data_IF_113120319461
#
_entry.id   IF_113120319461
#
_cell.length_a   1.000
_cell.length_b   1.000
_cell.length_c   1.000
_cell.angle_alpha   90.00
_cell.angle_beta   90.00
_cell.angle_gamma   90.00
#
_symmetry.space_group_name_H-M   'P 1'
#
loop_
_entity.id
_entity.type
_entity.pdbx_description
1 polymer ?
#
# COMPACT_ATOMS: atom_id res chain seq x y z
N UNK A 1 13.90 12.66 -8.65
CA UNK A 1 13.07 11.61 -9.06
C UNK A 1 12.81 10.65 -7.67
N UNK A 2 11.32 11.03 -7.39
CA UNK A 2 11.07 10.23 -6.26
C UNK A 2 10.89 8.96 -6.85
N UNK A 3 11.31 7.95 -5.89
CA UNK A 3 11.22 6.72 -5.96
C UNK A 3 9.83 6.06 -4.83
N UNK A 4 9.14 5.52 -5.67
CA UNK A 4 8.23 5.09 -4.81
C UNK A 4 7.84 3.38 -4.80
N UNK A 5 7.09 2.81 -3.98
CA UNK A 5 6.98 1.79 -3.81
C UNK A 5 5.34 1.66 -3.56
N UNK A 6 4.58 1.08 -4.62
CA UNK A 6 3.02 0.63 -4.23
C UNK A 6 3.13 -1.06 -3.64
N UNK A 7 2.78 -1.11 -2.16
CA UNK A 7 2.73 -2.36 -2.09
C UNK A 7 0.90 -3.00 -1.89
N UNK A 8 0.75 -4.16 -2.66
CA UNK A 8 -0.52 -4.72 -2.88
C UNK A 8 -1.26 -3.85 -4.19
N UNK A 9 -0.49 -3.71 -4.87
CA UNK A 9 -0.57 -2.88 -5.84
C UNK A 9 -2.10 -3.31 -6.53
N UNK A 10 -2.55 -4.39 -6.51
CA UNK A 10 -3.35 -5.12 -7.43
C UNK A 10 -3.37 -4.63 -8.94
N UNK A 11 -4.10 -3.91 -9.30
CA UNK A 11 -4.33 -3.54 -10.84
C UNK A 11 -3.59 -1.98 -11.12
N UNK A 12 -2.61 -1.65 -9.89
CA UNK A 12 -1.86 -0.54 -10.15
C UNK A 12 -2.06 0.96 -10.17
N UNK A 13 -3.55 1.01 -9.50
CA UNK A 13 -4.19 2.00 -9.44
C UNK A 13 -3.54 3.55 -8.55
N UNK A 14 -2.71 2.93 -7.62
CA UNK A 14 -2.18 3.72 -6.67
C UNK A 14 -0.51 4.70 -7.45
N UNK A 15 0.44 3.10 -7.81
CA UNK A 15 1.43 3.82 -8.35
C UNK A 15 1.29 4.38 -9.39
N UNK A 16 0.32 4.26 -10.80
CA UNK A 16 -0.31 4.69 -11.84
C UNK A 16 -0.58 6.16 -11.57
N UNK A 17 -1.44 6.65 -10.68
CA UNK A 17 -1.81 8.05 -10.03
C UNK A 17 -0.57 8.71 -9.46
N UNK A 18 0.40 7.85 -8.82
CA UNK A 18 1.22 9.08 -8.04
C UNK A 18 2.32 9.09 -9.54
N UNK A 19 2.74 8.17 -10.55
CA UNK A 19 3.14 8.78 -11.70
C UNK A 19 2.55 9.78 -12.04
N UNK A 20 1.33 9.37 -12.80
CA UNK A 20 0.50 10.54 -13.22
C UNK A 20 0.43 12.27 -12.70
N UNK A 21 0.74 12.16 -11.30
CA UNK A 21 0.42 14.03 -10.82
C UNK A 21 2.25 14.01 -10.49
N UNK A 22 3.18 12.78 -10.51
CA UNK A 22 4.35 13.12 -10.56
C UNK A 22 4.97 12.61 -11.62
N UNK A 23 4.80 13.37 -12.69
CA UNK A 23 5.97 12.69 -13.86
C UNK A 23 7.26 12.35 -13.96
N UNK A 24 7.81 12.41 -12.55
CA UNK A 24 8.98 12.60 -12.88
C UNK A 24 9.56 11.01 -11.76
N UNK A 25 8.55 10.46 -10.98
CA UNK A 25 8.65 9.55 -10.00
C UNK A 25 8.63 8.72 -10.86
N UNK A 26 9.42 7.51 -10.36
CA UNK A 26 9.33 5.95 -10.38
C UNK A 26 8.93 5.27 -9.36
N UNK A 27 7.89 4.38 -10.10
CA UNK A 27 7.37 3.55 -9.05
C UNK A 27 7.65 2.20 -9.12
N UNK A 28 7.12 1.48 -8.23
CA UNK A 28 7.80 -0.10 -8.45
C UNK A 28 6.14 -0.62 -7.77
N UNK A 29 5.19 -1.35 -8.56
CA UNK A 29 3.79 -1.84 -8.07
C UNK A 29 3.96 -3.32 -8.03
N UNK A 30 3.70 -3.59 -6.43
CA UNK A 30 4.35 -5.17 -6.10
C UNK A 30 2.95 -5.64 -6.08
N UNK A 31 2.40 -6.79 -6.59
CA UNK A 31 1.34 -7.47 -6.86
C UNK A 31 1.38 -8.98 -6.11
N UNK A 32 0.89 -9.68 -5.85
CA UNK A 32 0.42 -11.26 -4.80
C UNK A 32 0.02 -12.12 -6.33
N UNK A 33 -1.19 -11.72 -6.39
CA UNK A 33 -2.10 -12.45 -7.10
C UNK A 33 -1.82 -12.50 -8.57
N UNK A 34 -1.46 -13.52 -9.37
CA UNK A 34 -1.10 -13.49 -10.62
C UNK A 34 -2.00 -13.23 -11.44
N UNK A 35 -3.47 -12.91 -11.27
CA UNK A 35 -4.32 -12.65 -12.08
C UNK A 35 -4.18 -11.09 -11.92
N UNK A 36 -4.64 -10.19 -10.56
CA UNK A 36 -4.39 -9.51 -10.48
C UNK A 36 -2.84 -8.21 -11.35
N UNK A 37 -1.84 -9.23 -11.28
CA UNK A 37 -0.67 -8.78 -11.56
C UNK A 37 -0.64 -8.76 -13.21
N UNK A 38 -1.10 -9.50 -13.78
CA UNK A 38 -1.72 -9.66 -15.39
C UNK A 38 -2.25 -8.03 -16.03
N UNK A 39 -3.53 -7.87 -14.87
CA UNK A 39 -4.23 -6.41 -15.12
C UNK A 39 -2.89 -5.34 -15.00
N UNK A 40 -2.19 -5.74 -13.77
CA UNK A 40 -1.43 -4.63 -13.21
C UNK A 40 -0.18 -4.58 -14.71
N UNK A 41 0.25 -5.49 -14.91
CA UNK A 41 1.03 -5.71 -16.08
C UNK A 41 0.60 -4.21 -17.46
N UNK A 42 -0.54 -5.13 -17.88
CA UNK A 42 -1.29 -4.54 -18.68
C UNK A 42 -1.55 -2.89 -19.02
N UNK A 43 -1.96 -1.74 -17.32
CA UNK A 43 -1.91 -1.29 -17.11
C UNK A 43 -0.87 -0.67 -17.24
N UNK A 44 0.21 -0.75 -16.68
CA UNK A 44 1.75 0.26 -16.81
C UNK A 44 1.77 0.24 -18.33
N UNK A 45 1.41 -0.97 -19.34
CA UNK A 45 1.63 -0.49 -20.65
C UNK A 45 0.88 0.37 -21.20
N UNK A 46 -0.36 0.64 -20.80
CA UNK A 46 -1.59 0.79 -22.05
C UNK A 46 -2.68 2.33 -20.68
N UNK A 47 -2.21 1.88 -19.26
CA UNK A 47 -2.52 3.45 -18.92
C UNK A 47 -2.40 4.99 -19.08
N UNK A 48 -0.90 4.93 -19.01
CA UNK A 48 -0.37 6.48 -19.32
C UNK A 48 1.12 6.25 -20.39
N UNK A 49 0.45 6.85 -21.21
CA UNK A 49 1.06 6.74 -22.71
C UNK A 49 3.19 7.10 -21.88
N UNK A 50 4.13 6.43 -22.73
CA UNK A 50 5.40 6.35 -22.03
C UNK A 50 5.21 6.37 -20.63
N UNK A 51 5.02 5.68 -19.44
CA UNK A 51 5.10 5.67 -18.29
C UNK A 51 6.40 4.68 -17.94
N UNK A 52 6.32 3.22 -18.54
CA UNK A 52 7.46 2.65 -18.66
C UNK A 52 8.45 3.27 -19.69
N UNK A 53 9.27 3.01 -18.59
CA UNK A 53 9.92 1.93 -17.83
C UNK A 53 10.00 2.69 -16.37
N UNK A 54 9.45 3.93 -16.59
CA UNK A 54 9.27 4.41 -14.86
C UNK A 54 8.23 3.65 -13.62
N UNK A 55 7.67 3.32 -14.19
CA UNK A 55 6.24 2.20 -13.72
C UNK A 55 6.56 0.63 -13.96
N UNK A 56 7.21 0.15 -12.76
CA UNK A 56 7.91 -1.33 -13.26
C UNK A 56 6.52 -2.25 -12.49
N UNK A 57 6.07 -2.95 -13.18
CA UNK A 57 5.03 -4.58 -11.99
C UNK A 57 6.33 -5.34 -12.04
N UNK A 58 5.99 -6.06 -10.93
CA UNK A 58 6.57 -6.71 -9.81
C UNK A 58 6.00 -7.74 -9.33
N UNK A 59 5.76 -9.16 -9.77
CA UNK A 59 5.00 -10.20 -8.81
C UNK A 59 5.82 -10.66 -7.81
N UNK A 60 4.94 -10.65 -6.11
CA UNK A 60 5.80 -10.58 -5.14
C UNK A 60 4.57 -10.43 -4.04
N UNK A 61 5.63 -10.76 -3.11
CA UNK A 61 4.69 -10.96 -1.81
C UNK A 61 5.09 -9.94 -1.04
N UNK A 62 4.14 -9.13 0.07
CA UNK A 62 4.62 -7.89 0.92
C UNK A 62 5.54 -8.55 2.43
N UNK A 63 4.59 -9.91 2.48
CA UNK A 63 5.30 -10.31 3.53
C UNK A 63 7.30 -10.77 3.51
N UNK A 64 7.35 -11.09 2.55
CA UNK A 64 8.98 -11.11 2.27
C UNK A 64 9.54 -10.02 1.26
N UNK A 65 9.00 -9.17 0.50
CA UNK A 65 9.41 -8.59 -0.79
C UNK A 65 10.42 -7.60 0.26
N UNK A 66 9.98 -6.99 1.47
CA UNK A 66 11.23 -6.06 2.07
C UNK A 66 12.48 -6.98 2.18
N UNK A 67 12.96 -7.98 1.90
CA UNK A 67 13.56 -8.11 2.03
C UNK A 67 15.10 -8.14 0.77
N UNK A 68 14.16 -7.72 0.16
CA UNK A 68 14.87 -7.53 -1.41
C UNK A 68 15.02 -6.05 -1.65
N UNK A 69 14.62 -4.93 -0.74
CA UNK A 69 14.75 -3.73 -0.55
C UNK A 69 16.48 -2.77 0.04
N UNK A 70 16.67 -2.28 -0.86
CA UNK A 70 17.72 -1.46 -0.11
C UNK A 70 17.63 -0.49 1.07
N UNK A 71 18.39 -0.44 1.57
CA UNK A 71 18.18 0.91 3.13
C UNK A 71 18.10 1.77 2.45
N UNK A 72 17.04 3.18 2.71
CA UNK A 72 17.15 4.55 2.47
C UNK A 72 17.37 4.84 1.19
N UNK A 73 16.35 3.84 0.46
CA UNK A 73 16.32 4.44 -1.10
C UNK A 73 14.80 5.32 -1.57
N UNK A 74 14.10 4.98 -0.78
CA UNK A 74 12.60 5.11 -0.82
C UNK A 74 11.90 6.22 -0.45
N UNK A 75 11.21 7.40 -1.43
CA UNK A 75 11.04 7.88 -0.96
C UNK A 75 9.27 8.62 -0.25
N UNK A 76 8.62 7.09 -0.96
CA UNK A 76 7.16 6.91 -1.16
C UNK A 76 6.61 5.19 -0.64
N UNK A 77 6.46 4.89 0.50
CA UNK A 77 5.42 3.69 0.26
C UNK A 77 4.33 3.78 0.48
N UNK A 78 3.45 3.32 -0.83
CA UNK A 78 1.87 3.57 -0.63
C UNK A 78 1.26 2.16 -0.77
N UNK A 79 0.23 1.95 -0.02
CA UNK A 79 -0.60 0.41 -0.13
C UNK A 79 -1.87 0.57 0.39
N UNK A 80 -2.72 0.15 -0.73
CA UNK A 80 -3.84 -0.38 0.08
C UNK A 80 -3.90 -1.64 0.52
N UNK A 81 -4.06 -2.34 1.38
CA UNK A 81 -3.70 -3.69 1.51
C UNK A 81 -5.09 -4.24 2.07
N UNK A 82 -4.90 -5.81 2.14
CA UNK A 82 -6.57 -6.03 2.71
C UNK A 82 -6.72 -5.74 4.38
N UNK A 83 -7.95 -4.98 4.92
CA UNK A 83 -8.18 -5.10 6.03
C UNK A 83 -9.55 -5.75 6.63
N UNK A 84 -9.76 -6.55 5.88
CA UNK A 84 -11.52 -6.88 6.39
C UNK A 84 -11.25 -8.11 7.42
N UNK A 85 -11.67 -8.50 8.31
CA UNK A 85 -11.28 -9.62 9.40
C UNK A 85 -12.56 -10.92 8.85
N UNK A 86 -11.87 -12.17 9.30
CA UNK A 86 -12.36 -12.87 8.45
C UNK A 86 -14.27 -13.46 9.45
N UNK A 87 -14.37 -12.30 10.14
CA UNK A 87 -15.75 -11.94 10.46
C UNK A 87 -16.65 -11.30 9.58
N UNK A 88 -15.84 -10.26 9.09
CA UNK A 88 -16.57 -9.04 8.20
C UNK A 88 -16.59 -9.88 6.71
N UNK A 89 -15.83 -10.45 6.77
CA UNK A 89 -15.75 -11.80 5.16
C UNK A 89 -16.92 -12.57 5.13
N UNK A 90 -17.68 -12.43 6.31
CA UNK A 90 -18.90 -13.23 6.61
C UNK A 90 -20.77 -12.55 6.05
N UNK A 91 -20.29 -11.34 5.99
CA UNK A 91 -21.32 -10.02 5.62
C UNK A 91 -20.81 -9.06 5.12
N UNK A 92 -20.57 -9.24 4.00
CA UNK A 92 -19.95 -8.21 2.59
C UNK A 92 -21.19 -7.83 2.00
N UNK A 93 -20.93 -6.58 2.01
CA UNK A 93 -22.10 -5.97 0.23
C UNK A 93 -22.16 -6.61 -0.88
N UNK A 94 -22.92 -7.29 -1.39
CA UNK A 94 -23.26 -7.33 -2.80
C UNK A 94 -21.79 -7.20 -3.94
N UNK A 95 -21.39 -6.26 -3.57
CA UNK A 95 -20.17 -5.27 -5.15
C UNK A 95 -19.08 -6.02 -4.49
N UNK A 96 -18.53 -5.61 -2.82
CA UNK A 96 -17.51 -5.96 -2.24
C UNK A 96 -17.64 -7.97 -2.43
N UNK A 97 -18.20 -8.80 -2.12
CA UNK A 97 -18.08 -9.63 -2.83
C UNK A 97 -17.78 -10.45 -3.73
N UNK A 98 -17.78 -9.74 -4.90
CA UNK A 98 -17.14 -9.71 -6.17
C UNK A 98 -15.82 -9.97 -6.39
N UNK A 99 -15.45 -9.51 -5.33
CA UNK A 99 -13.54 -8.91 -5.52
C UNK A 99 -13.04 -10.32 -4.99
N UNK A 100 -11.98 -10.78 -5.14
CA UNK A 100 -11.14 -11.65 -4.70
C UNK A 100 -11.05 -11.67 -3.19
N UNK A 101 -11.06 -12.49 -2.54
CA UNK A 101 -11.11 -13.25 -1.04
C UNK A 101 -9.77 -12.66 -0.41
N UNK A 102 -8.71 -13.04 -1.07
CA UNK A 102 -6.90 -12.02 -0.88
C UNK A 102 -6.85 -11.14 -0.86
N UNK A 103 -7.72 -9.77 -1.83
CA UNK A 103 -7.97 -8.61 -1.82
C UNK A 103 -8.37 -7.91 -0.74
N UNK A 104 -9.56 -8.58 0.27
CA UNK A 104 -10.19 -8.40 1.29
C UNK A 104 -9.72 -9.12 2.65
N UNK A 105 -9.12 -9.98 2.49
CA UNK A 105 -8.66 -10.61 3.87
C UNK A 105 -7.89 -10.32 4.89
N UNK A 106 -8.14 -9.86 6.15
CA UNK A 106 -6.63 -9.76 6.50
C UNK A 106 -5.89 -10.53 8.01
N UNK A 107 -6.89 -11.75 8.31
CA UNK A 107 -6.77 -12.23 9.54
C UNK A 107 -7.87 -12.04 10.33
N UNK A 108 -8.17 -12.72 11.54
CA UNK A 108 -8.81 -12.62 12.55
C UNK A 108 -9.20 -10.94 13.20
N UNK A 109 -8.24 -10.51 13.24
CA UNK A 109 -8.04 -8.88 13.58
C UNK A 109 -8.06 -7.33 12.28
N UNK A 110 -7.92 -8.06 11.48
CA UNK A 110 -7.62 -7.18 10.06
C UNK A 110 -6.06 -6.49 10.31
N UNK A 111 -5.20 -6.73 10.91
CA UNK A 111 -4.21 -5.84 10.99
C UNK A 111 -2.71 -6.42 10.47
N UNK A 112 -2.98 -8.09 9.82
CA UNK A 112 -1.60 -8.33 9.66
C UNK A 112 -0.97 -7.67 8.37
N UNK A 113 -1.12 -6.90 7.65
CA UNK A 113 -0.73 -6.41 6.50
C UNK A 113 -0.04 -5.39 7.11
N UNK A 114 -0.87 -4.52 8.09
CA UNK A 114 -0.32 -3.44 8.76
C UNK A 114 0.99 -3.58 9.83
N UNK A 115 1.33 -5.09 10.27
CA UNK A 115 2.21 -5.21 11.28
C UNK A 115 3.11 -5.28 10.72
N UNK A 116 3.12 -6.06 9.48
CA UNK A 116 4.39 -6.42 8.52
C UNK A 116 4.99 -4.94 7.66
N UNK A 117 3.41 -4.42 7.31
CA UNK A 117 4.55 -2.59 6.71
C UNK A 117 4.95 -2.15 7.80
N UNK A 118 4.23 -1.97 9.24
CA UNK A 118 5.31 -1.31 10.36
C UNK A 118 6.75 -1.96 10.77
N UNK A 119 6.62 -2.96 10.90
CA UNK A 119 8.13 -3.83 11.01
C UNK A 119 9.12 -3.93 10.24
N UNK A 120 8.71 -3.84 9.03
CA UNK A 120 9.68 -4.43 7.68
C UNK A 120 9.69 -3.54 6.71
N UNK A 121 9.33 -2.02 6.52
CA UNK A 121 9.04 -1.18 5.68
C UNK A 121 9.89 -0.36 6.07
N UNK A 122 9.92 0.33 7.23
CA UNK A 122 10.46 1.75 7.55
C UNK A 122 11.60 2.15 7.14
N UNK A 123 13.04 0.60 7.25
CA UNK A 123 14.31 1.25 6.81
C UNK A 123 14.37 0.99 5.48
N UNK A 124 13.96 0.99 4.25
CA UNK A 124 13.75 1.48 2.91
C UNK A 124 13.48 2.84 2.68
N UNK A 125 12.62 3.05 3.57
CA UNK A 125 12.26 4.95 3.80
C UNK A 125 13.55 5.50 3.92
N UNK A 126 14.13 6.48 3.06
CA UNK A 126 15.22 7.17 3.33
C UNK A 126 14.82 8.53 4.65
N UNK A 127 15.69 8.54 5.31
CA UNK A 127 14.74 9.59 6.29
C UNK A 127 14.28 10.93 5.95
N UNK A 128 13.17 11.01 6.91
CA UNK A 128 11.76 12.05 6.43
C UNK A 128 10.92 11.12 5.19
N UNK A 129 11.30 10.21 4.86
CA UNK A 129 10.49 9.68 3.34
C UNK A 129 9.41 8.79 4.19
N UNK A 130 8.14 8.89 3.51
CA UNK A 130 6.49 8.66 4.27
C UNK A 130 5.82 7.39 3.77
N UNK A 131 5.01 6.70 4.57
CA UNK A 131 4.17 5.94 4.07
C UNK A 131 3.36 6.53 4.32
N UNK A 132 2.20 5.50 3.16
CA UNK A 132 0.55 5.99 3.12
C UNK A 132 -0.41 5.07 3.17
N UNK A 133 -0.72 4.57 4.00
CA UNK A 133 -1.50 3.28 4.19
C UNK A 133 -3.56 3.78 3.61
N UNK A 134 -3.98 2.81 3.07
CA UNK A 134 -5.60 3.06 3.20
C UNK A 134 -5.69 2.19 4.52
N UNK A 135 -7.09 2.47 4.94
CA UNK A 135 -7.41 1.78 6.52
C UNK A 135 -8.85 1.32 6.10
N UNK A 136 -9.28 0.68 7.04
CA UNK A 136 -10.93 0.52 7.27
C UNK A 136 -11.17 1.57 8.17
N UNK A 137 -12.58 2.01 8.53
CA UNK A 137 -12.56 3.05 9.00
C UNK A 137 -12.51 3.21 10.62
N UNK A 138 -12.37 2.34 11.63
CA UNK A 138 -12.78 1.64 12.57
C UNK A 138 -11.57 1.70 13.14
N UNK A 139 -10.63 1.45 11.86
CA UNK A 139 -9.23 0.59 12.27
C UNK A 139 -8.05 1.94 12.70
N UNK A 140 -8.49 3.44 12.55
CA UNK A 140 -7.91 4.53 12.94
C UNK A 140 -6.68 4.06 14.15
N UNK A 141 -7.25 4.38 15.27
CA UNK A 141 -6.47 4.30 16.81
C UNK A 141 -5.69 2.92 16.43
N UNK A 142 -6.09 1.60 16.26
CA UNK A 142 -5.27 0.92 16.13
C UNK A 142 -4.00 0.67 15.48
N UNK A 143 -3.82 1.20 14.34
CA UNK A 143 -2.98 1.40 13.05
C UNK A 143 -1.98 2.62 13.40
N UNK A 144 -2.48 3.80 14.32
CA UNK A 144 -1.38 4.87 14.19
C UNK A 144 -0.74 4.22 15.56
N UNK A 145 -1.08 2.98 16.39
CA UNK A 145 -0.31 3.24 17.69
C UNK A 145 0.76 1.96 16.94
N UNK A 146 -0.01 1.18 16.51
CA UNK A 146 1.09 -0.12 15.97
C UNK A 146 2.17 0.42 15.12
N UNK A 147 2.10 1.67 14.55
CA UNK A 147 3.14 2.49 13.56
C UNK A 147 3.84 3.08 14.59
N UNK A 148 3.31 3.72 15.89
CA UNK A 148 4.05 4.32 16.54
C UNK A 148 5.36 3.38 17.30
N UNK A 149 4.45 2.43 17.84
CA UNK A 149 5.15 1.43 18.54
C UNK A 149 6.52 0.96 17.95
N UNK A 150 6.34 0.89 16.23
CA UNK A 150 7.50 0.71 15.56
C UNK A 150 8.37 1.83 15.53
N UNK A 151 8.29 2.65 15.88
CA UNK A 151 9.53 3.99 15.71
C UNK A 151 9.24 4.69 14.41
N UNK A 152 7.65 4.67 13.74
CA UNK A 152 7.04 5.92 13.30
C UNK A 152 6.94 6.92 13.53
N UNK A 153 7.08 8.08 12.35
CA UNK A 153 7.10 9.20 13.43
C UNK A 153 5.79 10.15 12.71
N UNK A 154 5.32 11.36 13.12
CA UNK A 154 4.65 12.36 12.57
C UNK A 154 3.47 11.75 11.82
N UNK A 155 2.61 10.76 12.71
CA UNK A 155 1.84 9.84 11.95
C UNK A 155 0.29 10.60 12.26
N UNK A 156 -0.19 10.92 11.17
CA UNK A 156 -1.58 11.47 10.87
C UNK A 156 -2.60 10.53 10.39
N UNK A 157 -3.98 11.08 10.76
CA UNK A 157 -5.20 10.63 9.96
C UNK A 157 -5.98 11.31 9.16
N UNK A 158 -5.88 11.26 7.77
CA UNK A 158 -6.78 11.48 6.77
C UNK A 158 -8.56 11.18 6.59
N UNK A 159 -9.49 12.05 6.64
CA UNK A 159 -10.59 11.69 6.33
C UNK A 159 -10.74 11.65 5.03
N UNK A 160 -11.82 10.14 4.52
CA UNK A 160 -12.65 10.78 2.91
C UNK A 160 -13.22 11.49 2.59
N UNK A 161 -14.29 11.69 1.63
CA UNK A 161 -15.43 12.57 1.24
C UNK A 161 -16.53 12.18 1.79
N UNK A 162 -16.50 11.14 2.35
CA UNK A 162 -17.44 10.90 3.40
C UNK A 162 -17.62 11.42 5.21
N UNK A 163 -16.40 11.01 5.09
CA UNK A 163 -16.01 11.62 6.45
C UNK A 163 -15.71 10.82 7.56
N UNK A 164 -15.11 9.23 6.90
CA UNK A 164 -14.82 8.48 7.80
C UNK A 164 -13.39 8.45 7.54
N UNK A 165 -12.55 8.07 8.72
CA UNK A 165 -10.87 7.81 9.05
C UNK A 165 -10.96 6.79 7.56
N UNK A 166 -9.79 7.13 6.69
CA UNK A 166 -9.39 6.38 5.94
C UNK A 166 -8.40 6.31 5.09
N UNK A 167 -7.16 7.57 5.51
CA UNK A 167 -5.99 7.72 4.77
C UNK A 167 -5.01 7.52 6.32
N UNK A 168 -3.86 7.02 6.69
CA UNK A 168 -2.99 6.83 7.79
C UNK A 168 -1.49 7.37 6.92
N UNK A 169 -0.71 8.56 7.16
CA UNK A 169 0.48 9.18 6.81
C UNK A 169 1.65 8.99 7.93
N UNK A 170 2.47 8.26 7.58
CA UNK A 170 3.59 8.52 8.67
C UNK A 170 5.20 8.42 8.21
N UNK A 171 5.94 9.11 8.47
CA UNK A 171 7.56 9.00 8.72
C UNK A 171 8.51 8.59 9.04
N UNK A 172 9.47 7.94 8.51
CA UNK A 172 10.90 7.88 8.93
C UNK A 172 11.24 8.86 9.61
N UNK A 173 11.11 8.93 11.07
CA UNK A 173 12.52 9.55 11.42
C UNK A 173 13.52 10.31 10.77
N UNK A 174 13.98 11.26 10.98
CA UNK A 174 15.03 12.32 10.27
C UNK A 174 16.22 11.94 10.71
#
# INVERSE_FOLDING_TARGET
>A
SPRVLDLCAGTGCLGLGVKRFCPDAQATCVEKSPEAFRYLEQNVRTALPGAAPAVQAVQGDLFTYWQSLPEGQLDLIVSNPPYLTAEEMQHLQPEVAQEPAMALEAGDDGLVFYRALAQHYRDALRPGGALVLEIGWQQRQTVMELLAGNGWADIECRRDYGGNDRCIIAHRPK
#
